data_IF_799259273927
#
_entry.id   IF_799259273927
#
_cell.length_a   1.000
_cell.length_b   1.000
_cell.length_c   1.000
_cell.angle_alpha   90.00
_cell.angle_beta   90.00
_cell.angle_gamma   90.00
#
_symmetry.space_group_name_H-M   'P 1'
#
loop_
_entity.id
_entity.type
_entity.pdbx_description
1 polymer ?
#
# COMPACT_ATOMS: atom_id res chain seq x y z
N UNK A 1 9.13 -5.11 -3.69
CA UNK A 1 8.48 -6.11 -3.36
C UNK A 1 8.36 -4.85 -1.97
N UNK A 2 6.85 -5.50 -1.06
CA UNK A 2 6.32 -4.43 0.11
C UNK A 2 6.33 -6.03 1.05
N UNK A 3 6.97 -5.73 2.52
CA UNK A 3 6.31 -6.20 3.32
C UNK A 3 6.94 -5.66 4.84
N UNK A 4 5.36 -5.60 5.11
CA UNK A 4 5.38 -5.45 7.20
C UNK A 4 6.25 -6.21 7.71
N UNK A 5 5.91 -7.55 7.06
CA UNK A 5 5.80 -8.82 8.18
C UNK A 5 6.60 -10.13 7.92
N UNK A 6 7.97 -9.66 6.91
CA UNK A 6 8.74 -10.45 6.45
C UNK A 6 8.99 -11.58 7.41
N UNK A 7 9.52 -13.47 6.64
CA UNK A 7 9.05 -13.96 6.98
C UNK A 7 10.53 -14.10 7.68
N UNK A 8 11.42 -13.50 7.27
CA UNK A 8 13.16 -13.06 7.67
C UNK A 8 13.43 -11.53 8.17
N UNK A 9 14.06 -11.47 9.05
CA UNK A 9 15.03 -10.01 9.26
C UNK A 9 15.64 -9.70 7.82
N UNK A 10 16.59 -10.66 7.76
CA UNK A 10 17.24 -10.48 5.76
C UNK A 10 17.68 -12.31 5.96
N UNK A 11 17.56 -12.19 3.78
CA UNK A 11 17.43 -11.39 2.88
C UNK A 11 16.28 -10.82 2.97
N UNK A 12 15.79 -9.52 2.20
CA UNK A 12 14.67 -9.08 1.51
C UNK A 12 13.74 -10.65 1.36
N UNK A 13 12.28 -10.19 1.01
CA UNK A 13 10.89 -10.89 0.93
C UNK A 13 11.46 -11.19 -0.91
N UNK A 14 11.86 -9.61 -1.36
CA UNK A 14 11.96 -9.68 -3.07
C UNK A 14 12.91 -10.66 -3.62
N UNK A 15 14.34 -11.18 -2.86
CA UNK A 15 15.10 -11.99 -2.95
C UNK A 15 14.75 -13.27 -2.83
N UNK A 16 13.76 -13.43 -1.76
CA UNK A 16 13.65 -14.67 -1.89
C UNK A 16 12.44 -15.27 -2.81
N UNK A 17 11.59 -14.16 -3.44
CA UNK A 17 10.87 -14.15 -4.40
C UNK A 17 11.43 -14.38 -6.11
N UNK A 18 12.40 -13.89 -5.74
CA UNK A 18 13.64 -13.95 -6.93
C UNK A 18 13.74 -15.33 -7.43
N UNK A 19 14.87 -15.43 -6.11
CA UNK A 19 14.97 -16.97 -6.18
C UNK A 19 14.20 -17.40 -6.73
N UNK A 20 12.74 -18.08 -6.00
CA UNK A 20 11.54 -18.99 -6.33
C UNK A 20 11.06 -18.76 -7.85
N UNK A 21 11.06 -17.81 -8.30
CA UNK A 21 11.03 -17.22 -9.72
C UNK A 21 12.04 -18.15 -11.00
N UNK A 22 13.16 -18.12 -10.41
CA UNK A 22 14.65 -18.89 -11.46
C UNK A 22 14.48 -17.53 -12.03
N UNK A 23 14.82 -16.16 -11.59
CA UNK A 23 15.16 -14.90 -12.40
C UNK A 23 16.22 -14.43 -11.34
N UNK A 24 17.72 -14.36 -12.63
CA UNK A 24 18.97 -14.13 -12.16
C UNK A 24 19.48 -12.72 -12.85
N UNK A 25 20.64 -11.63 -11.84
CA UNK A 25 20.76 -10.62 -13.02
C UNK A 25 19.90 -9.52 -12.31
N UNK A 26 18.95 -9.76 -11.94
CA UNK A 26 18.21 -8.83 -10.85
C UNK A 26 18.09 -7.88 -10.43
N UNK A 27 17.53 -6.66 -10.12
CA UNK A 27 17.63 -6.17 -8.60
C UNK A 27 16.42 -6.56 -7.85
N UNK A 28 16.57 -6.52 -6.71
CA UNK A 28 15.72 -7.37 -5.86
C UNK A 28 15.69 -6.90 -4.43
N UNK A 29 14.52 -5.83 -3.93
CA UNK A 29 14.59 -5.57 -2.65
C UNK A 29 13.31 -5.18 -2.20
N UNK A 30 12.87 -4.86 -1.06
CA UNK A 30 11.83 -4.29 -0.13
C UNK A 30 11.76 -2.95 -0.15
N UNK A 31 10.64 -2.54 -0.10
CA UNK A 31 9.94 -1.34 0.60
C UNK A 31 9.16 -1.23 1.58
N UNK A 32 9.50 -0.70 2.53
CA UNK A 32 8.92 -0.72 3.36
C UNK A 32 7.68 0.81 3.57
N UNK A 33 6.72 1.14 3.50
CA UNK A 33 6.30 2.40 4.01
C UNK A 33 4.31 1.67 3.84
N UNK A 34 4.14 0.79 4.59
CA UNK A 34 3.44 0.31 4.93
C UNK A 34 1.72 0.10 4.00
N UNK A 35 0.59 0.70 4.41
CA UNK A 35 -0.66 0.66 3.36
C UNK A 35 -0.35 1.40 2.02
N UNK A 36 0.61 2.30 2.13
CA UNK A 36 1.04 3.52 1.20
C UNK A 36 2.34 2.84 0.39
N UNK A 37 2.55 1.49 0.67
CA UNK A 37 3.93 0.83 0.43
C UNK A 37 3.70 0.76 -1.58
N UNK A 38 2.26 -0.22 -1.80
CA UNK A 38 2.14 -0.75 -2.96
C UNK A 38 2.70 0.39 -4.37
N UNK A 39 2.19 1.94 -4.20
CA UNK A 39 2.25 2.83 -4.74
C UNK A 39 3.60 3.52 -4.39
N UNK A 40 4.49 3.07 -3.30
CA UNK A 40 6.31 3.59 -3.54
C UNK A 40 6.68 3.15 -4.18
N UNK A 41 6.10 1.36 -3.90
CA UNK A 41 6.60 0.35 -4.79
C UNK A 41 6.60 0.83 -6.31
N UNK A 42 5.21 1.19 -6.76
CA UNK A 42 4.85 1.53 -7.97
C UNK A 42 5.72 2.27 -9.09
N UNK A 43 5.56 3.62 -7.94
CA UNK A 43 6.49 4.61 -8.70
C UNK A 43 8.16 4.17 -8.35
N UNK A 44 8.37 3.90 -7.94
CA UNK A 44 10.29 3.50 -7.76
C UNK A 44 10.21 2.75 -8.90
N UNK A 45 9.36 1.28 -9.42
CA UNK A 45 9.18 0.68 -10.26
C UNK A 45 9.28 1.56 -11.36
N UNK A 46 8.22 2.67 -11.95
CA UNK A 46 8.24 3.18 -13.12
C UNK A 46 9.56 4.35 -13.54
N UNK A 47 10.25 4.32 -12.14
CA UNK A 47 11.52 5.35 -12.14
C UNK A 47 12.65 4.23 -12.86
N UNK A 48 12.81 3.01 -12.52
CA UNK A 48 13.87 2.41 -12.48
C UNK A 48 13.64 1.83 -14.69
N UNK A 49 11.98 1.91 -15.11
CA UNK A 49 11.39 1.34 -16.30
C UNK A 49 12.05 2.67 -17.23
N UNK A 50 11.54 4.21 -16.64
CA UNK A 50 11.35 5.03 -17.35
C UNK A 50 13.11 5.80 -17.90
N UNK A 51 13.71 5.39 -16.78
CA UNK A 51 14.66 5.74 -17.09
C UNK A 51 16.05 4.36 -17.70
N UNK A 52 14.69 3.79 -18.02
CA UNK A 52 15.84 2.32 -19.32
C UNK A 52 16.70 1.57 -18.33
N UNK A 53 16.50 1.33 -17.18
CA UNK A 53 17.51 0.51 -16.27
C UNK A 53 17.41 -1.24 -16.38
N UNK A 54 15.70 -0.89 -16.34
CA UNK A 54 15.35 -2.16 -16.72
C UNK A 54 14.22 -2.33 -17.78
N UNK A 55 13.78 -3.43 -18.38
CA UNK A 55 12.62 -3.53 -19.61
C UNK A 55 11.21 -3.48 -18.75
N UNK A 56 11.22 -4.99 -17.45
CA UNK A 56 10.21 -4.97 -16.63
C UNK A 56 10.56 -4.52 -15.45
N UNK A 57 9.51 -4.25 -14.88
CA UNK A 57 9.69 -4.65 -13.23
C UNK A 57 8.14 -5.29 -12.45
N UNK A 58 8.51 -6.21 -11.69
CA UNK A 58 7.33 -6.87 -10.83
C UNK A 58 7.05 -6.19 -9.65
N UNK A 59 6.25 -5.52 -9.52
CA UNK A 59 5.81 -5.38 -8.25
C UNK A 59 4.56 -5.93 -7.67
N UNK A 60 5.02 -6.28 -6.58
CA UNK A 60 4.18 -7.13 -5.70
C UNK A 60 3.62 -6.31 -3.80
N UNK A 61 2.78 -6.39 -3.77
CA UNK A 61 1.93 -5.85 -2.57
C UNK A 61 1.76 -7.04 -1.57
N UNK A 62 2.18 -7.92 -0.41
CA UNK A 62 1.86 -8.39 0.05
C UNK A 62 1.78 -8.45 1.46
N UNK A 63 1.11 -9.04 2.33
CA UNK A 63 1.13 -8.68 3.92
C UNK A 63 0.44 -9.98 4.46
N UNK A 64 1.48 -9.95 5.69
CA UNK A 64 0.67 -11.36 6.30
C UNK A 64 0.53 -10.58 8.08
N UNK A 65 -0.49 -9.97 8.07
CA UNK A 65 -1.49 -9.07 9.70
C UNK A 65 -1.71 -9.94 10.28
N UNK A 66 -2.01 -11.49 10.39
CA UNK A 66 -2.41 -12.53 11.47
C UNK A 66 -1.47 -12.62 11.71
N UNK A 67 -0.19 -12.56 11.50
CA UNK A 67 0.94 -12.56 12.45
C UNK A 67 1.39 -11.42 14.01
N UNK A 68 0.32 -9.97 13.20
CA UNK A 68 0.52 -9.17 14.42
C UNK A 68 -0.48 -8.19 15.09
N UNK A 69 -1.61 -9.32 14.83
CA UNK A 69 -2.77 -9.23 15.68
C UNK A 69 -2.92 -9.29 16.63
N UNK A 70 -3.36 -8.80 17.99
CA UNK A 70 -3.94 -9.08 18.88
C UNK A 70 -5.47 -9.90 18.90
N UNK A 71 -5.54 -11.06 18.53
CA UNK A 71 -6.76 -11.54 18.63
C UNK A 71 -8.13 -11.44 19.54
N UNK A 72 -7.44 -10.94 20.50
CA UNK A 72 -8.39 -10.54 21.27
C UNK A 72 -8.85 -8.93 21.26
N UNK A 73 -8.45 -7.93 21.01
CA UNK A 73 -8.79 -7.14 20.74
C UNK A 73 -9.43 -6.92 19.66
N UNK A 74 -10.55 -6.86 19.36
CA UNK A 74 -11.65 -6.61 18.63
C UNK A 74 -11.88 -5.02 17.59
N UNK A 75 -11.44 -4.20 18.07
CA UNK A 75 -10.78 -3.00 17.43
C UNK A 75 -10.36 -3.15 16.49
N UNK A 76 -9.38 -3.92 16.15
CA UNK A 76 -7.92 -4.31 15.16
C UNK A 76 -8.30 -5.58 14.51
N UNK A 77 -8.66 -6.63 15.13
CA UNK A 77 -8.42 -8.11 14.38
C UNK A 77 -9.72 -8.40 13.34
N UNK A 78 -10.80 -7.87 13.46
CA UNK A 78 -11.88 -7.22 12.60
C UNK A 78 -11.66 -7.06 11.09
N UNK A 79 -10.99 -6.29 11.49
CA UNK A 79 -10.18 -5.27 9.99
C UNK A 79 -9.51 -5.82 9.01
N UNK A 80 -7.94 -6.15 9.61
CA UNK A 80 -7.18 -6.56 8.61
C UNK A 80 -7.05 -7.90 8.12
N UNK A 81 -6.63 -8.14 7.47
CA UNK A 81 -6.38 -9.81 6.38
C UNK A 81 -5.15 -9.80 5.71
N UNK A 82 -5.01 -10.88 5.58
CA UNK A 82 -3.42 -11.20 4.67
C UNK A 82 -4.13 -11.53 3.44
N UNK A 83 -3.47 -10.75 2.59
CA UNK A 83 -3.39 -10.84 0.61
C UNK A 83 -2.09 -10.89 -0.15
N UNK A 84 -2.17 -11.02 -1.37
CA UNK A 84 -0.88 -10.95 -2.15
C UNK A 84 -1.45 -10.18 -2.94
N UNK A 85 -0.65 -9.09 -4.01
CA UNK A 85 -0.94 -9.10 -5.39
C UNK A 85 0.12 -8.63 -5.85
N UNK A 86 -0.01 -8.38 -7.28
CA UNK A 86 1.20 -8.22 -8.33
C UNK A 86 0.90 -7.42 -9.74
N UNK A 87 1.70 -6.69 -9.86
CA UNK A 87 1.72 -6.14 -11.46
C UNK A 87 2.76 -6.23 -12.18
N UNK A 88 2.45 -6.24 -13.49
CA UNK A 88 4.15 -6.08 -13.84
C UNK A 88 4.16 -4.94 -14.78
N UNK A 89 5.01 -4.26 -14.52
CA UNK A 89 5.38 -2.58 -15.44
C UNK A 89 6.44 -3.05 -16.32
N UNK A 90 6.12 -2.49 -17.36
CA UNK A 90 6.89 -2.77 -18.82
C UNK A 90 7.31 -1.57 -20.07
N UNK A 91 8.20 -1.46 -20.13
CA UNK A 91 8.21 -0.16 -20.86
C UNK A 91 7.57 -0.22 -22.47
N UNK A 92 6.63 0.82 -22.82
CA UNK A 92 5.80 1.09 -23.63
C UNK A 92 5.93 2.43 -24.43
N UNK A 93 5.78 3.01 -25.86
CA UNK A 93 6.10 3.70 -26.38
C UNK A 93 4.19 4.48 -25.77
N UNK A 94 3.23 3.81 -25.44
CA UNK A 94 1.77 4.53 -24.92
C UNK A 94 1.85 5.49 -23.39
N UNK A 95 1.55 6.28 -22.90
CA UNK A 95 1.50 6.83 -21.51
C UNK A 95 0.77 5.88 -20.61
N UNK A 96 1.64 5.54 -19.72
CA UNK A 96 0.75 4.41 -18.25
C UNK A 96 0.55 5.14 -17.02
N UNK A 97 1.71 5.66 -16.38
CA UNK A 97 1.39 6.12 -15.12
C UNK A 97 1.85 7.75 -15.52
N UNK A 98 0.83 8.28 -15.26
CA UNK A 98 1.14 9.75 -15.38
C UNK A 98 2.15 10.63 -14.51
N UNK A 99 1.49 10.40 -13.77
CA UNK A 99 1.97 11.03 -12.56
C UNK A 99 2.23 10.70 -10.69
N UNK A 100 3.15 10.59 -10.21
CA UNK A 100 3.52 9.79 -8.78
C UNK A 100 3.39 10.74 -7.59
N UNK A 101 2.71 10.80 -6.38
CA UNK A 101 2.51 11.60 -5.53
C UNK A 101 2.93 10.87 -3.95
N UNK A 102 4.09 11.14 -3.47
CA UNK A 102 4.41 10.41 -2.20
C UNK A 102 4.55 11.36 -1.36
N UNK A 103 3.59 11.25 -0.27
CA UNK A 103 4.06 12.10 1.02
C UNK A 103 4.26 11.57 2.33
N UNK A 104 4.41 11.79 3.35
CA UNK A 104 4.87 11.13 4.25
C UNK A 104 4.85 12.44 5.64
N UNK A 105 4.15 11.70 6.83
CA UNK A 105 4.24 12.99 7.47
C UNK A 105 4.76 11.63 9.24
N UNK A 106 5.51 12.03 9.90
CA UNK A 106 6.14 11.17 11.08
C UNK A 106 5.28 11.71 12.37
N UNK A 107 4.21 12.87 12.30
CA UNK A 107 3.49 13.27 13.33
C UNK A 107 2.57 12.44 13.91
N UNK A 108 2.09 11.51 12.64
CA UNK A 108 1.36 10.80 13.01
C UNK A 108 1.63 9.34 13.68
N UNK A 109 2.73 9.12 13.68
CA UNK A 109 3.18 7.61 14.02
C UNK A 109 2.74 7.24 14.99
N UNK A 110 2.18 7.74 15.98
CA UNK A 110 1.39 6.67 16.94
C UNK A 110 -0.04 6.64 17.05
N UNK A 111 -0.92 6.84 15.83
CA UNK A 111 -1.69 6.81 15.58
C UNK A 111 -1.99 5.20 14.90
N UNK A 112 -1.08 4.47 14.30
CA UNK A 112 -1.16 3.46 13.64
C UNK A 112 0.31 3.10 14.10
N UNK A 113 0.42 1.87 14.31
CA UNK A 113 2.05 1.87 14.41
C UNK A 113 2.05 0.23 15.34
N UNK A 114 2.88 -0.31 14.97
CA UNK A 114 3.25 -2.07 15.72
C UNK A 114 4.88 -1.48 16.65
N UNK A 115 4.86 -1.16 17.69
CA UNK A 115 5.66 -0.51 19.06
C UNK A 115 7.16 -1.76 19.07
N UNK A 116 6.82 -2.82 18.83
CA UNK A 116 7.38 -4.22 18.75
C UNK A 116 8.70 -4.03 17.99
N UNK A 117 10.04 -4.47 18.52
CA UNK A 117 11.44 -4.70 18.01
C UNK A 117 11.92 -6.18 18.53
N UNK A 118 13.14 -6.64 17.35
CA UNK A 118 13.45 -7.71 17.89
C UNK A 118 14.75 -6.95 18.12
N UNK A 119 15.38 -7.91 20.00
CA UNK A 119 16.64 -6.92 20.50
C UNK A 119 17.20 -8.45 21.28
N UNK A 120 18.48 -8.78 21.26
CA UNK A 120 19.16 -9.48 21.87
C UNK A 120 18.32 -10.95 21.54
N UNK A 121 17.57 -11.39 20.28
CA UNK A 121 17.10 -12.54 20.00
C UNK A 121 15.64 -12.64 20.50
N UNK A 122 14.87 -11.24 21.61
CA UNK A 122 13.60 -11.33 21.98
C UNK A 122 13.11 -9.95 21.47
N UNK A 123 11.54 -10.22 21.45
CA UNK A 123 10.65 -9.11 21.12
C UNK A 123 11.12 -8.69 22.20
N UNK A 124 10.51 -6.87 21.96
CA UNK A 124 10.63 -6.19 23.18
C UNK A 124 9.32 -5.13 22.51
N UNK A 125 8.99 -4.55 23.34
CA UNK A 125 8.04 -3.91 23.44
C UNK A 125 6.65 -4.51 23.05
N UNK A 126 5.39 -4.10 22.88
CA UNK A 126 4.18 -4.34 21.49
C UNK A 126 4.08 -4.92 20.47
N UNK A 127 4.25 -6.52 20.58
CA UNK A 127 4.07 -6.86 19.07
C UNK A 127 2.91 -6.63 18.32
N UNK A 128 1.92 -6.66 18.41
CA UNK A 128 1.01 -6.19 18.22
C UNK A 128 0.58 -4.72 17.97
N UNK A 129 -0.17 -4.77 16.34
CA UNK A 129 -0.93 -3.37 15.88
C UNK A 129 -1.63 -2.61 16.86
N UNK A 130 -1.38 -1.60 17.41
CA UNK A 130 -1.77 -0.51 17.81
C UNK A 130 -2.35 0.52 17.11
N UNK A 131 -3.61 1.03 17.04
CA UNK A 131 -4.38 1.79 16.08
C UNK A 131 -6.06 2.61 17.22
N UNK A 132 -5.26 4.53 16.88
CA UNK A 132 -6.66 5.15 16.93
C UNK A 132 -7.38 5.08 15.66
N UNK A 133 -8.70 4.42 15.60
CA UNK A 133 -8.93 4.45 14.78
C UNK A 133 -9.92 5.54 13.95
N UNK A 134 -10.84 6.52 15.22
CA UNK A 134 -10.89 7.69 14.89
C UNK A 134 -10.25 8.75 13.82
N UNK A 135 -8.73 9.29 14.42
CA UNK A 135 -7.85 9.64 14.22
C UNK A 135 -7.27 9.23 12.75
N UNK A 136 -6.91 7.89 12.49
CA UNK A 136 -7.08 7.08 11.03
C UNK A 136 -7.88 7.60 10.26
N UNK A 137 -9.41 7.77 10.72
CA UNK A 137 -10.70 7.79 9.63
C UNK A 137 -10.14 9.27 9.52
N UNK A 138 -9.98 10.35 9.97
CA UNK A 138 -10.60 11.82 10.16
C UNK A 138 -8.90 12.03 9.21
N UNK A 139 -7.87 11.49 9.66
CA UNK A 139 -6.33 11.78 8.62
C UNK A 139 -6.27 11.19 7.28
N UNK A 140 -7.17 9.79 6.87
CA UNK A 140 -7.29 9.19 5.95
C UNK A 140 -8.18 10.25 4.71
N UNK A 141 -9.79 10.36 5.07
CA UNK A 141 -9.87 10.84 4.33
C UNK A 141 -9.88 12.67 3.50
N UNK A 142 -9.23 13.24 4.74
CA UNK A 142 -8.45 14.14 4.06
C UNK A 142 -7.08 14.03 3.24
N UNK A 143 -6.62 13.53 3.63
CA UNK A 143 -5.22 12.55 2.72
C UNK A 143 -5.74 12.10 1.15
N UNK A 144 -6.47 11.31 1.25
CA UNK A 144 -7.05 10.94 0.21
C UNK A 144 -7.84 11.86 -0.84
N UNK A 145 -8.35 12.51 -0.28
CA UNK A 145 -9.07 13.64 -1.22
C UNK A 145 -7.96 14.67 -1.78
N UNK A 146 -6.92 14.88 -0.63
CA UNK A 146 -5.68 16.40 -0.97
C UNK A 146 -4.86 15.78 -2.04
N UNK A 147 -4.59 14.34 -2.03
CA UNK A 147 -3.07 13.58 -3.58
C UNK A 147 -4.13 13.31 -4.43
N UNK A 148 -5.57 12.93 -4.69
CA UNK A 148 -6.20 13.12 -5.42
C UNK A 148 -6.49 14.14 -6.37
N UNK A 149 -6.90 15.19 -5.85
CA UNK A 149 -6.93 17.02 -5.81
C UNK A 149 -5.18 17.49 -6.51
N UNK A 150 -3.68 16.87 -6.02
CA UNK A 150 -2.84 16.97 -6.59
C UNK A 150 -2.51 16.37 -8.00
N UNK A 151 -3.25 15.06 -8.01
CA UNK A 151 -2.55 14.26 -9.08
C UNK A 151 -3.41 14.93 -10.54
N UNK A 152 -4.62 14.92 -10.08
CA UNK A 152 -5.93 15.77 -11.34
C UNK A 152 -5.00 16.86 -11.57
N UNK A 153 -4.77 17.90 -10.80
CA UNK A 153 -4.10 19.39 -11.39
C UNK A 153 -2.47 19.12 -11.80
N UNK A 154 -1.64 18.50 -11.24
CA UNK A 154 -0.30 17.96 -12.20
C UNK A 154 -0.74 17.44 -13.80
N UNK A 155 -1.67 16.63 -14.21
CA UNK A 155 -2.07 16.21 -14.90
C UNK A 155 -2.56 16.93 -15.98
N UNK A 156 -3.12 18.20 -15.48
CA UNK A 156 -3.95 19.44 -15.85
C UNK A 156 -5.29 18.32 -16.16
N UNK A 157 -5.93 17.49 -15.49
CA UNK A 157 -7.30 16.73 -15.78
C UNK A 157 -7.96 17.60 -14.58
N UNK A 158 -9.44 17.06 -14.49
CA UNK A 158 -10.51 17.33 -13.42
C UNK A 158 -10.98 16.05 -13.02
N UNK A 159 -11.39 16.27 -12.13
CA UNK A 159 -12.36 14.82 -11.12
C UNK A 159 -13.09 13.81 -11.61
N UNK A 160 -13.94 14.46 -12.59
CA UNK A 160 -14.57 14.32 -13.71
C UNK A 160 -14.32 13.40 -14.68
N UNK A 161 -12.67 13.41 -15.14
CA UNK A 161 -11.93 13.06 -15.93
C UNK A 161 -11.54 11.40 -15.81
N UNK A 162 -11.88 11.00 -14.03
CA UNK A 162 -11.54 9.54 -13.53
C UNK A 162 -12.22 8.69 -14.20
N UNK A 163 -12.14 7.89 -14.68
CA UNK A 163 -12.78 6.75 -15.01
C UNK A 163 -12.98 5.75 -13.65
N UNK A 164 -11.51 5.18 -12.78
CA UNK A 164 -12.20 4.70 -11.91
C UNK A 164 -11.17 5.32 -10.70
N UNK A 165 -11.78 5.01 -9.99
CA UNK A 165 -10.34 5.26 -8.14
C UNK A 165 -10.59 3.77 -7.65
N UNK A 166 -9.16 3.55 -7.66
CA UNK A 166 -8.86 1.99 -6.95
C UNK A 166 -8.36 2.68 -5.64
N UNK A 167 -9.28 2.81 -4.27
CA UNK A 167 -8.39 3.21 -3.25
C UNK A 167 -7.82 1.95 -2.57
N UNK A 168 -6.82 2.39 -1.46
CA UNK A 168 -6.87 1.41 -0.24
C UNK A 168 -7.67 0.42 0.56
N UNK A 169 -7.85 -0.28 0.37
CA UNK A 169 -9.05 -1.09 0.92
C UNK A 169 -9.14 -0.90 2.17
N UNK A 170 -9.17 0.07 3.34
CA UNK A 170 -8.66 0.28 4.83
C UNK A 170 -10.02 -0.11 5.65
N UNK A 171 -11.22 0.87 5.02
CA UNK A 171 -12.48 0.88 5.80
C UNK A 171 -13.32 1.47 4.71
N UNK A 172 -14.45 0.57 4.08
CA UNK A 172 -15.88 0.77 3.53
C UNK A 172 -15.93 2.40 3.99
N UNK A 173 -16.05 3.13 4.74
CA UNK A 173 -16.53 4.22 5.63
C UNK A 173 -15.98 4.99 5.41
N UNK A 174 -14.34 5.18 5.08
CA UNK A 174 -13.13 5.92 4.64
C UNK A 174 -13.16 6.05 2.75
N UNK A 175 -13.51 4.87 2.21
CA UNK A 175 -13.92 4.71 0.90
C UNK A 175 -15.33 5.78 0.39
N UNK A 176 -15.84 5.21 1.05
CA UNK A 176 -17.13 6.20 0.75
C UNK A 176 -17.28 7.55 1.05
N UNK A 177 -16.46 8.17 2.04
CA UNK A 177 -16.74 9.23 2.25
C UNK A 177 -15.16 10.01 1.34
N UNK A 178 -14.44 9.42 1.04
CA UNK A 178 -13.37 9.62 0.25
C UNK A 178 -14.32 9.94 -1.19
N UNK A 179 -15.07 9.40 -1.71
CA UNK A 179 -15.70 9.25 -3.39
C UNK A 179 -16.15 10.08 -2.82
N UNK A 180 -17.60 10.56 -1.88
CA UNK A 180 -18.83 11.96 -1.69
C UNK A 180 -17.81 12.94 -1.84
N UNK A 181 -16.97 12.98 -1.24
CA UNK A 181 -16.02 14.47 -1.21
C UNK A 181 -15.51 14.71 -2.66
N UNK A 182 -15.01 13.99 -3.63
CA UNK A 182 -14.95 14.18 -4.43
C UNK A 182 -15.69 14.21 -5.69
N UNK A 183 -16.93 13.84 -5.62
CA UNK A 183 -17.53 13.91 -6.50
C UNK A 183 -17.81 12.47 -7.71
N UNK A 184 -17.07 11.32 -6.86
CA UNK A 184 -16.73 10.05 -7.43
C UNK A 184 -18.35 9.20 -7.16
N UNK A 185 -18.83 8.98 -8.81
CA UNK A 185 -19.96 8.36 -8.10
C UNK A 185 -19.21 6.51 -7.65
N UNK A 186 -20.47 5.47 -6.71
CA UNK A 186 -19.85 4.68 -6.52
C UNK A 186 -19.31 3.28 -7.20
N UNK A 187 -20.38 3.49 -8.56
CA UNK A 187 -19.92 2.57 -9.49
C UNK A 187 -18.59 2.83 -10.18
N UNK A 188 -17.99 3.92 -9.98
CA UNK A 188 -16.59 4.56 -10.51
C UNK A 188 -15.94 3.93 -9.32
N UNK A 189 -15.77 3.46 -7.93
CA UNK A 189 -15.25 3.14 -7.11
C UNK A 189 -14.88 1.69 -6.87
N UNK A 190 -13.68 0.87 -7.24
CA UNK A 190 -13.47 -0.39 -6.57
C UNK A 190 -13.54 -0.34 -5.14
N UNK A 191 -14.12 -1.41 -4.73
CA UNK A 191 -14.64 -1.85 -3.26
C UNK A 191 -14.34 -3.02 -3.67
N UNK A 192 -13.52 -3.72 -2.56
CA UNK A 192 -13.19 -5.28 -2.14
C UNK A 192 -12.81 -5.56 -0.68
N UNK A 193 -13.01 -4.63 0.11
CA UNK A 193 -13.11 -4.87 1.64
C UNK A 193 -13.65 -5.49 2.48
N UNK A 194 -15.08 -6.17 1.74
CA UNK A 194 -15.89 -6.84 2.09
C UNK A 194 -15.77 -8.30 1.96
N UNK A 195 -14.81 -8.59 0.87
CA UNK A 195 -13.91 -9.88 0.17
C UNK A 195 -12.96 -9.65 1.08
N UNK A 196 -11.74 -9.32 1.62
CA UNK A 196 -10.31 -9.40 1.75
C UNK A 196 -9.80 -8.43 3.34
N UNK A 197 -11.17 -7.63 3.58
CA UNK A 197 -10.40 -7.03 4.67
C UNK A 197 -9.40 -5.79 4.19
N UNK A 198 -8.50 -5.18 4.89
CA UNK A 198 -7.87 -4.18 5.07
C UNK A 198 -6.37 -5.22 4.92
N UNK A 199 -5.71 -5.76 3.42
CA UNK A 199 -4.70 -6.24 3.77
C UNK A 199 -3.32 -5.45 3.22
N UNK A 200 -3.34 -4.53 3.80
CA UNK A 200 -2.52 -3.34 3.34
C UNK A 200 -2.31 -2.97 1.56
N UNK A 201 -0.71 -3.02 1.68
CA UNK A 201 -0.17 -2.54 0.43
C UNK A 201 -0.75 -3.64 -0.43
N UNK A 202 -1.23 -4.98 -0.18
CA UNK A 202 -1.73 -5.94 -1.01
C UNK A 202 -3.12 -5.49 -1.49
N UNK A 203 -3.79 -4.33 -1.15
CA UNK A 203 -5.35 -4.18 -0.95
C UNK A 203 -5.23 -3.02 -2.46
N UNK A 204 -4.32 -2.64 -3.09
CA UNK A 204 -4.59 -2.02 -4.27
C UNK A 204 -4.34 -3.03 -5.42
N UNK A 205 -3.50 -4.12 -5.49
CA UNK A 205 -3.08 -4.79 -7.07
C UNK A 205 -4.35 -6.07 -6.86
N UNK A 206 -4.34 -6.52 -5.18
CA UNK A 206 -5.19 -7.32 -5.22
C UNK A 206 -7.06 -7.06 -5.78
#
# INVERSE_FOLDING_TARGET
TLFRSPDMVFPSTACILQDKLGVENCPAFDVQAVCSGFVYALATADMFVSSGKCRNALVVGSEIYSRILDWNDRSTCVLFGDGAGAVVLSQSDKPGILSSHLHASGNYRDVLSVPGSISGGIIRGNPYINMDGGAVFKFAVKVLEDVVHEAVAENQLQTSDIDWLIPHQANIRIIRSTAQKLGIPLDKVVITVDKHGNTSAASIPL
#
